data_IF_549485663325
#
_entry.id   IF_549485663325
#
_cell.length_a   1.000
_cell.length_b   1.000
_cell.length_c   1.000
_cell.angle_alpha   90.00
_cell.angle_beta   90.00
_cell.angle_gamma   90.00
#
_symmetry.space_group_name_H-M   'P 1'
#
loop_
_entity.id
_entity.type
_entity.pdbx_description
1 polymer ?
#
# COMPACT_ATOMS: atom_id res chain seq x y z
N UNK A 1 29.61 15.00 -14.86
CA UNK A 1 28.60 15.00 -14.80
C UNK A 1 27.53 13.51 -15.67
N UNK A 2 28.15 13.82 -17.09
CA UNK A 2 27.50 12.74 -17.88
C UNK A 2 27.79 11.14 -17.14
N UNK A 3 28.97 10.68 -17.24
CA UNK A 3 29.32 9.84 -16.53
C UNK A 3 28.58 9.01 -15.10
N UNK A 4 28.78 10.50 -14.00
CA UNK A 4 27.75 10.13 -12.77
C UNK A 4 26.64 9.67 -13.37
N UNK A 5 25.66 10.15 -13.85
CA UNK A 5 24.64 9.85 -14.11
C UNK A 5 24.09 9.04 -14.90
N UNK A 6 25.04 8.46 -16.22
CA UNK A 6 24.88 7.08 -16.51
C UNK A 6 25.14 5.48 -15.53
N UNK A 7 26.05 6.18 -14.57
CA UNK A 7 26.41 5.12 -13.22
C UNK A 7 24.95 4.99 -12.38
N UNK A 8 24.19 5.78 -12.03
CA UNK A 8 23.18 6.31 -11.32
C UNK A 8 22.30 5.30 -12.62
N UNK A 9 21.85 5.67 -13.24
CA UNK A 9 20.17 4.87 -14.15
C UNK A 9 20.59 3.48 -14.98
N UNK A 10 21.87 3.24 -15.06
CA UNK A 10 22.00 1.92 -15.60
C UNK A 10 21.43 0.89 -14.81
N UNK A 11 21.31 0.95 -13.53
CA UNK A 11 20.48 -0.03 -12.84
C UNK A 11 19.11 -0.49 -13.15
N UNK A 12 18.85 0.84 -13.76
CA UNK A 12 17.38 1.29 -13.84
C UNK A 12 16.62 0.69 -15.68
N UNK A 13 17.77 0.15 -16.46
CA UNK A 13 17.29 0.39 -17.86
C UNK A 13 17.39 -0.89 -18.13
N UNK A 14 16.89 -1.21 -19.41
CA UNK A 14 16.81 -2.96 -20.05
C UNK A 14 16.13 -3.45 -19.14
N UNK A 15 15.03 -3.26 -18.16
CA UNK A 15 14.55 -4.53 -17.54
C UNK A 15 13.49 -4.77 -18.37
N UNK A 16 12.66 -5.97 -18.31
CA UNK A 16 11.39 -6.39 -18.80
C UNK A 16 10.13 -5.06 -19.04
N UNK A 17 9.24 -4.95 -19.47
CA UNK A 17 8.40 -4.21 -19.81
C UNK A 17 7.30 -3.80 -18.33
N UNK A 18 7.16 -5.34 -17.69
CA UNK A 18 6.77 -5.82 -16.95
C UNK A 18 6.62 -5.14 -15.19
N UNK A 19 8.14 -5.18 -15.17
CA UNK A 19 8.73 -4.23 -13.98
C UNK A 19 8.53 -2.82 -14.20
N UNK A 20 8.52 -1.95 -15.06
CA UNK A 20 7.84 -1.03 -15.14
C UNK A 20 6.24 -0.69 -14.92
N UNK A 21 5.75 -1.27 -15.48
CA UNK A 21 4.19 -1.45 -15.12
C UNK A 21 3.98 -1.48 -13.32
N UNK A 22 5.12 -2.45 -12.92
CA UNK A 22 4.64 -2.50 -11.81
C UNK A 22 5.09 -1.53 -10.95
N UNK A 23 6.27 -0.73 -11.27
CA UNK A 23 7.06 0.24 -10.60
C UNK A 23 6.06 1.50 -10.71
N UNK A 24 5.17 1.78 -12.04
CA UNK A 24 4.33 2.47 -11.88
C UNK A 24 2.92 2.41 -11.05
N UNK A 25 2.55 1.26 -11.49
CA UNK A 25 1.46 0.31 -10.23
C UNK A 25 1.71 0.90 -8.95
N UNK A 26 3.02 0.57 -8.47
CA UNK A 26 3.43 0.41 -6.79
C UNK A 26 3.51 1.71 -6.74
N UNK A 27 3.82 3.23 -7.41
CA UNK A 27 3.73 4.85 -7.20
C UNK A 27 2.12 5.15 -7.38
N UNK A 28 1.78 4.09 -8.17
CA UNK A 28 0.21 5.00 -7.85
C UNK A 28 -0.63 4.30 -7.05
N UNK A 29 -0.66 3.25 -6.78
CA UNK A 29 -1.37 2.73 -4.82
C UNK A 29 -0.37 3.36 -3.96
N UNK A 30 0.57 3.54 -3.87
CA UNK A 30 1.40 4.25 -3.13
C UNK A 30 1.06 5.89 -2.86
N UNK A 31 0.62 6.58 -3.67
CA UNK A 31 -0.28 8.35 -3.63
C UNK A 31 -1.40 7.78 -3.49
N UNK A 32 -2.44 6.62 -3.42
CA UNK A 32 -3.70 6.95 -2.53
C UNK A 32 -3.08 6.29 -1.14
N UNK A 33 -2.16 6.05 -0.68
CA UNK A 33 -1.71 5.52 1.07
C UNK A 33 -1.99 7.11 2.08
N UNK A 34 -3.25 7.60 2.00
CA UNK A 34 -3.29 8.45 2.80
C UNK A 34 -3.45 8.79 4.04
N UNK A 35 -4.34 7.71 4.28
CA UNK A 35 -5.37 7.93 5.64
C UNK A 35 -3.86 6.91 6.74
N UNK A 36 -3.01 6.10 6.18
CA UNK A 36 -2.66 5.04 6.93
C UNK A 36 -1.56 6.02 7.84
N UNK A 37 -0.76 6.90 7.67
CA UNK A 37 0.08 7.95 8.67
C UNK A 37 -1.26 8.75 9.71
N UNK A 38 -2.55 8.78 9.48
CA UNK A 38 -3.51 9.30 9.97
C UNK A 38 -4.56 8.50 10.75
N UNK A 39 -3.88 6.71 10.94
CA UNK A 39 -5.12 6.04 11.42
C UNK A 39 -4.90 6.26 12.72
N UNK A 40 -3.74 6.72 13.50
CA UNK A 40 -3.78 6.69 15.33
C UNK A 40 -5.04 7.99 15.33
N UNK A 41 -4.84 8.83 14.18
CA UNK A 41 -5.35 10.35 14.88
C UNK A 41 -6.70 10.71 13.90
N UNK A 42 -7.30 9.60 13.13
CA UNK A 42 -8.78 9.02 12.51
C UNK A 42 -9.29 9.22 14.11
N UNK A 43 -8.80 7.65 14.87
CA UNK A 43 -9.12 6.49 15.70
C UNK A 43 -9.49 7.49 16.99
N UNK A 44 -8.49 8.53 17.47
CA UNK A 44 -8.43 8.80 18.94
C UNK A 44 -9.10 10.77 18.41
N UNK A 45 -9.14 10.89 17.33
CA UNK A 45 -9.87 12.37 17.14
C UNK A 45 -11.31 12.59 16.22
N UNK A 46 -11.37 12.13 15.20
CA UNK A 46 -12.33 11.45 14.96
C UNK A 46 -13.08 10.61 14.94
N UNK A 47 -12.86 9.32 15.46
CA UNK A 47 -13.37 8.48 16.05
C UNK A 47 -13.90 8.95 17.76
N UNK A 48 -13.06 9.32 18.51
CA UNK A 48 -13.15 9.14 19.98
C UNK A 48 -12.39 8.13 20.70
N UNK A 49 -12.16 7.03 19.78
CA UNK A 49 -11.39 6.28 21.40
C UNK A 49 -10.13 6.68 22.12
N UNK A 50 -10.09 5.92 22.96
CA UNK A 50 -9.67 6.07 23.95
C UNK A 50 -7.94 5.60 23.67
N UNK A 51 -6.88 6.31 24.31
CA UNK A 51 -5.36 5.58 24.16
C UNK A 51 -5.01 4.96 24.22
N UNK A 52 -5.63 4.04 24.97
CA UNK A 52 -5.76 2.31 25.06
C UNK A 52 -6.30 1.27 24.28
N UNK A 53 -7.36 1.69 23.68
CA UNK A 53 -8.16 1.55 22.72
C UNK A 53 -7.42 1.57 21.13
N UNK A 54 -7.11 2.93 20.91
CA UNK A 54 -6.44 3.29 19.72
C UNK A 54 -4.73 2.45 19.67
N UNK A 55 -4.02 1.63 20.28
CA UNK A 55 -2.84 1.03 20.72
C UNK A 55 -3.28 -0.25 20.43
N UNK A 56 -4.28 -0.67 21.23
CA UNK A 56 -5.12 -2.11 21.21
C UNK A 56 -5.02 -2.39 19.54
N UNK A 57 -6.07 -1.74 18.61
CA UNK A 57 -6.07 -1.62 17.12
C UNK A 57 -4.52 -1.39 16.57
N UNK A 58 -3.79 -0.46 16.76
CA UNK A 58 -2.82 -0.55 16.20
C UNK A 58 -1.85 -2.18 16.37
N UNK A 59 -1.85 -2.71 17.50
CA UNK A 59 -1.32 -3.95 17.69
C UNK A 59 -2.28 -5.23 16.89
N UNK A 60 -3.56 -5.06 17.09
CA UNK A 60 -4.14 -5.82 16.54
C UNK A 60 -4.07 -6.09 14.40
N UNK A 61 -3.87 -5.10 14.26
CA UNK A 61 -3.81 -4.56 12.86
C UNK A 61 -2.10 -5.30 12.75
N UNK A 62 -1.30 -4.81 13.02
CA UNK A 62 0.28 -5.37 12.86
C UNK A 62 0.29 -7.32 13.43
N UNK A 63 -0.33 -7.30 14.14
CA UNK A 63 -0.67 -9.01 14.79
C UNK A 63 -1.10 -9.70 13.37
N UNK A 64 -2.08 -8.74 12.74
CA UNK A 64 -2.59 -9.44 11.46
C UNK A 64 -2.04 -9.55 10.15
N UNK A 65 -0.91 -8.45 10.25
CA UNK A 65 -0.53 -8.53 9.29
C UNK A 65 0.63 -9.78 8.87
N UNK A 66 1.06 -10.16 9.81
CA UNK A 66 1.92 -11.28 9.62
C UNK A 66 0.88 -13.23 8.89
N UNK A 67 -0.16 -13.19 9.80
CA UNK A 67 -0.52 -14.18 9.03
C UNK A 67 -1.10 -13.90 7.48
N UNK A 68 -1.75 -12.75 7.32
CA UNK A 68 -2.05 -12.22 6.34
C UNK A 68 -0.94 -11.69 5.35
N UNK A 69 0.19 -11.98 5.54
CA UNK A 69 1.22 -12.00 4.29
C UNK A 69 1.67 -13.53 3.96
N UNK A 70 1.29 -14.36 4.87
CA UNK A 70 1.76 -15.72 5.10
C UNK A 70 0.71 -16.31 4.06
N UNK A 71 -0.72 -15.72 4.04
CA UNK A 71 -1.82 -16.09 3.43
C UNK A 71 -1.83 -15.90 1.69
N UNK A 72 -1.20 -14.52 1.69
CA UNK A 72 -1.25 -13.79 0.40
C UNK A 72 -0.04 -14.70 -0.62
N UNK A 73 1.47 -15.06 0.56
CA UNK A 73 2.12 -15.83 -0.29
C UNK A 73 1.47 -17.46 -0.82
N UNK A 74 1.08 -18.21 -0.07
CA UNK A 74 0.49 -19.34 -0.35
C UNK A 74 -1.04 -18.88 -1.33
N UNK A 75 -1.71 -18.33 -1.22
CA UNK A 75 -2.75 -18.16 -2.02
C UNK A 75 -2.34 -17.32 -3.60
N UNK A 76 -0.99 -16.50 -3.35
CA UNK A 76 -0.59 -16.06 -4.74
C UNK A 76 0.25 -17.37 -5.94
N UNK A 77 1.06 -18.73 -5.02
CA UNK A 77 1.57 -19.63 -5.36
C UNK A 77 0.77 -20.56 -6.23
N UNK A 78 -0.50 -20.06 -5.56
CA UNK A 78 -1.40 -21.51 -5.74
C UNK A 78 -2.53 -20.98 -7.02
N UNK A 79 -3.17 -19.62 -6.82
CA UNK A 79 -4.18 -19.22 -8.07
C UNK A 79 -3.18 -18.27 -8.63
N UNK A 80 -2.37 -17.97 -8.76
CA UNK A 80 -1.53 -16.64 -9.64
C UNK A 80 -1.33 -15.69 -8.93
N UNK A 81 0.36 -15.13 -8.93
CA UNK A 81 0.68 -13.51 -8.39
C UNK A 81 -0.26 -12.81 -8.68
N UNK A 82 -0.47 -12.20 -9.77
CA UNK A 82 -1.29 -11.30 -10.57
C UNK A 82 -2.63 -11.63 -10.00
N UNK A 83 -3.18 -12.38 -10.23
CA UNK A 83 -5.06 -12.42 -9.77
C UNK A 83 -5.21 -12.28 -8.55
N UNK A 84 -4.10 -13.00 -7.24
CA UNK A 84 -4.51 -12.82 -5.79
C UNK A 84 -3.84 -11.01 -5.37
N UNK A 85 -2.97 -10.32 -6.35
CA UNK A 85 -2.27 -9.33 -5.93
C UNK A 85 -3.51 -8.26 -6.45
N UNK A 86 -4.24 -8.26 -7.73
CA UNK A 86 -5.29 -7.52 -8.25
C UNK A 86 -6.30 -7.77 -7.43
N UNK A 87 -6.83 -8.98 -6.99
CA UNK A 87 -8.20 -9.40 -6.21
C UNK A 87 -7.94 -8.43 -4.85
N UNK A 88 -7.48 -8.77 -4.33
CA UNK A 88 -7.05 -8.23 -3.27
C UNK A 88 -6.40 -6.78 -2.87
N UNK A 89 -6.04 -6.27 -4.02
CA UNK A 89 -5.34 -4.60 -3.70
C UNK A 89 -7.02 -3.72 -4.33
N UNK A 90 -8.01 -4.26 -5.02
CA UNK A 90 -9.57 -4.10 -5.00
C UNK A 90 -10.19 -4.16 -4.19
N UNK A 91 -10.43 -5.41 -3.33
CA UNK A 91 -10.76 -5.28 -1.88
C UNK A 91 -10.70 -4.33 -1.02
N UNK A 92 -9.84 -3.98 -0.78
CA UNK A 92 -9.11 -3.16 -0.32
C UNK A 92 -9.53 -1.48 -0.54
N UNK A 93 -9.86 -1.38 -1.86
CA UNK A 93 -10.04 -0.54 -2.37
C UNK A 93 -11.47 0.14 -2.13
N UNK A 94 -12.39 -1.32 -2.39
CA UNK A 94 -13.45 -1.06 -1.88
C UNK A 94 -13.86 -0.64 -0.33
N UNK A 95 -12.92 -1.31 0.34
CA UNK A 95 -13.07 -1.23 1.60
C UNK A 95 -13.06 0.78 1.51
N UNK A 96 -12.28 1.04 1.50
CA UNK A 96 -11.62 2.30 1.65
C UNK A 96 -12.48 3.26 1.67
N UNK A 97 -12.93 3.09 -0.49
CA UNK A 97 -14.16 3.85 -0.60
C UNK A 97 -15.19 4.01 0.46
N UNK A 98 -15.78 2.14 0.62
CA UNK A 98 -16.85 2.61 1.45
C UNK A 98 -16.82 3.01 2.68
N UNK A 99 -15.59 3.56 3.25
CA UNK A 99 -15.54 4.76 4.10
C UNK A 99 -16.03 6.01 3.56
N UNK A 100 -16.23 6.21 2.75
CA UNK A 100 -16.75 7.93 2.20
C UNK A 100 -18.18 7.78 2.89
N UNK A 101 -19.00 6.62 3.09
CA UNK A 101 -20.27 6.10 2.87
C UNK A 101 -20.90 6.18 4.70
N UNK A 102 -19.49 5.62 5.06
CA UNK A 102 -19.34 5.85 6.89
C UNK A 102 -19.22 6.67 7.83
N UNK A 103 -19.96 7.32 8.70
CA UNK A 103 -19.89 8.09 9.40
C UNK A 103 -18.48 7.64 10.01
N UNK A 104 -17.37 8.75 11.11
CA UNK A 104 -16.85 7.95 11.87
C UNK A 104 -17.24 7.42 13.02
N UNK A 105 -17.02 5.77 13.07
CA UNK A 105 -17.50 4.56 14.21
C UNK A 105 -16.89 4.07 14.17
N UNK A 106 -17.10 2.71 15.21
CA UNK A 106 -16.99 1.50 14.96
C UNK A 106 -16.60 0.62 13.83
N UNK A 107 -17.96 1.04 13.47
CA UNK A 107 -18.40 0.20 11.80
C UNK A 107 -17.29 0.51 10.78
N UNK A 108 -16.36 2.06 10.64
CA UNK A 108 -15.84 1.91 10.10
C UNK A 108 -14.05 1.62 10.40
N UNK A 109 -13.83 1.52 11.49
CA UNK A 109 -12.56 0.53 12.09
C UNK A 109 -12.67 -0.71 11.68
N UNK A 110 -13.65 -1.77 11.87
CA UNK A 110 -13.75 -2.62 11.37
C UNK A 110 -13.87 -2.75 9.87
N UNK A 111 -14.23 -2.00 9.00
CA UNK A 111 -13.40 -1.72 7.40
C UNK A 111 -12.27 -1.60 7.18
N UNK A 112 -11.83 -0.67 8.47
CA UNK A 112 -9.76 -0.57 8.12
C UNK A 112 -9.44 -1.45 8.53
N UNK A 113 -9.71 -2.35 9.31
CA UNK A 113 -8.89 -3.42 9.63
C UNK A 113 -8.86 -4.42 8.42
N UNK A 114 -10.29 -4.52 7.58
CA UNK A 114 -10.56 -5.70 6.88
C UNK A 114 -9.60 -5.31 5.58
N UNK A 115 -9.40 -3.76 5.22
CA UNK A 115 -8.88 -3.10 3.87
C UNK A 115 -6.92 -3.36 4.63
N UNK A 116 -6.94 -3.41 5.33
CA UNK A 116 -5.24 -3.39 6.13
C UNK A 116 -4.78 -4.78 5.96
N UNK A 117 -5.61 -5.92 6.46
CA UNK A 117 -5.80 -7.62 5.93
C UNK A 117 -5.59 -7.80 4.42
N UNK A 118 -6.33 -7.35 3.44
CA UNK A 118 -6.33 -7.29 2.43
C UNK A 118 -5.23 -6.46 1.85
N UNK A 119 -5.18 -5.83 2.03
CA UNK A 119 -3.07 -5.21 1.59
C UNK A 119 -2.30 -5.93 2.19
N UNK A 120 -2.50 -6.64 3.05
CA UNK A 120 -1.11 -7.65 3.75
C UNK A 120 -1.37 -9.04 2.55
N UNK A 121 -2.32 -9.16 2.44
CA UNK A 121 -2.36 -10.11 1.40
C UNK A 121 -1.63 -10.44 -0.11
N UNK A 122 -1.44 -8.69 -0.24
CA UNK A 122 -1.16 -8.23 -1.65
C UNK A 122 0.13 -8.42 -1.89
N UNK A 123 0.51 -7.81 -0.50
CA UNK A 123 2.26 -7.46 -0.50
C UNK A 123 3.43 -8.05 -1.11
N UNK A 124 3.30 -9.76 -0.66
CA UNK A 124 3.93 -10.80 -1.08
C UNK A 124 4.02 -10.59 -2.30
N UNK A 125 2.34 -10.84 -3.18
CA UNK A 125 2.58 -10.84 -4.55
C UNK A 125 3.39 -10.13 -5.43
N UNK A 126 3.05 -8.65 -4.96
CA UNK A 126 4.54 -8.07 -5.69
C UNK A 126 5.81 -8.10 -5.36
N UNK A 127 6.25 -8.06 -4.54
CA UNK A 127 8.36 -8.87 -4.90
C UNK A 127 8.26 -9.57 -5.19
N UNK A 128 7.36 -11.12 -5.16
CA UNK A 128 7.46 -12.28 -5.93
C UNK A 128 7.16 -12.05 -7.54
N UNK A 129 6.37 -11.66 -7.82
CA UNK A 129 6.38 -10.98 -9.52
C UNK A 129 7.55 -10.31 -9.57
N UNK A 130 8.41 -9.21 -9.05
CA UNK A 130 9.39 -8.69 -9.32
C UNK A 130 10.28 -9.61 -9.31
N UNK A 131 10.29 -10.52 -8.50
CA UNK A 131 11.73 -11.62 -8.79
C UNK A 131 11.33 -12.28 -9.60
N UNK A 132 10.19 -12.98 -10.16
CA UNK A 132 9.73 -13.95 -11.04
C UNK A 132 10.73 -13.11 -12.53
N UNK A 133 10.01 -11.73 -12.83
CA UNK A 133 10.18 -11.13 -13.94
C UNK A 133 11.92 -10.78 -14.18
N UNK A 134 12.58 -10.65 -13.04
CA UNK A 134 13.79 -10.42 -13.00
C UNK A 134 15.20 -11.48 -13.41
N UNK A 135 16.14 -11.08 -14.23
CA UNK A 135 17.05 -11.76 -13.90
C UNK A 135 17.90 -11.49 -12.71
N UNK A 136 18.66 -12.20 -12.17
CA UNK A 136 19.42 -12.71 -10.83
C UNK A 136 20.25 -11.17 -10.74
N UNK A 137 20.69 -10.42 -12.39
CA UNK A 137 21.73 -9.55 -12.35
C UNK A 137 20.82 -8.14 -11.90
N UNK A 138 19.53 -8.36 -12.32
CA UNK A 138 18.68 -7.21 -12.66
C UNK A 138 17.99 -6.91 -11.16
N UNK A 139 17.94 -7.92 -10.39
CA UNK A 139 16.54 -7.63 -9.07
C UNK A 139 17.05 -7.05 -8.29
N UNK A 140 18.29 -5.98 -8.31
CA UNK A 140 18.73 -5.00 -7.35
C UNK A 140 18.30 -3.70 -7.70
N UNK A 141 18.63 -3.70 -9.01
CA UNK A 141 17.79 -2.47 -9.88
C UNK A 141 16.12 -2.48 -9.62
N UNK A 142 15.39 -3.56 -10.02
CA UNK A 142 14.19 -3.69 -9.79
C UNK A 142 13.80 -3.03 -8.34
N UNK A 143 13.98 -4.05 -7.52
CA UNK A 143 13.35 -3.55 -6.21
C UNK A 143 13.88 -2.17 -6.14
N UNK A 144 14.57 -1.68 -6.31
CA UNK A 144 15.33 -0.22 -6.33
C UNK A 144 13.93 0.64 -6.68
N UNK A 145 13.62 0.47 -7.75
CA UNK A 145 12.72 1.18 -8.67
C UNK A 145 11.39 0.98 -8.14
N UNK A 146 10.70 0.06 -7.62
CA UNK A 146 9.88 -0.21 -7.12
C UNK A 146 10.07 0.58 -6.41
N UNK A 147 10.82 0.24 -4.91
CA UNK A 147 11.06 1.41 -3.75
C UNK A 147 11.21 2.55 -3.69
N UNK A 148 11.27 3.47 -5.03
CA UNK A 148 11.54 4.50 -5.44
C UNK A 148 10.53 4.57 -5.69
N UNK A 149 9.74 4.52 -6.75
CA UNK A 149 8.36 4.48 -7.09
C UNK A 149 7.24 4.54 -5.97
N UNK A 150 7.16 3.45 -5.27
CA UNK A 150 6.76 3.70 -3.75
C UNK A 150 6.80 4.88 -2.83
N UNK A 151 8.22 5.30 -2.99
CA UNK A 151 8.19 6.31 -1.71
C UNK A 151 8.37 8.01 -2.51
N UNK A 152 7.99 8.14 -4.16
CA UNK A 152 7.61 9.17 -4.41
C UNK A 152 6.44 9.36 -4.58
N UNK A 153 5.47 8.20 -4.93
CA UNK A 153 4.05 8.20 -4.90
C UNK A 153 3.52 8.64 -3.34
N UNK A 154 4.38 7.89 -2.03
CA UNK A 154 3.74 7.79 -1.26
C UNK A 154 4.09 9.26 -0.08
N UNK A 155 5.12 10.34 -1.20
CA UNK A 155 5.59 11.95 -0.82
C UNK A 155 4.48 12.81 -1.03
N UNK A 156 4.06 12.28 -2.34
CA UNK A 156 3.29 13.21 -2.98
C UNK A 156 1.94 12.82 -1.75
N UNK A 157 1.42 11.96 -1.65
CA UNK A 157 0.52 11.84 -1.15
C UNK A 157 0.36 12.02 0.34
N UNK A 158 0.91 12.40 0.98
CA UNK A 158 1.19 12.95 2.47
C UNK A 158 1.45 14.35 2.03
N UNK A 159 1.90 15.09 1.09
CA UNK A 159 1.41 16.32 1.17
C UNK A 159 -0.02 17.01 0.97
N UNK A 160 -0.99 16.06 0.86
CA UNK A 160 -2.44 16.57 0.62
C UNK A 160 -2.86 15.88 1.56
N UNK A 161 -2.71 14.47 2.22
CA UNK A 161 -3.22 14.07 3.40
C UNK A 161 -3.80 14.20 4.43
N UNK A 162 -2.46 15.65 4.93
CA UNK A 162 -3.08 16.02 6.50
C UNK A 162 -4.37 17.54 6.04
N UNK A 163 -3.94 18.16 5.11
CA UNK A 163 -5.61 19.03 4.30
C UNK A 163 -6.31 18.16 4.29
N UNK A 164 -6.53 16.82 3.49
CA UNK A 164 -7.62 16.40 3.20
C UNK A 164 -8.37 15.55 4.77
N UNK A 165 -7.04 15.25 5.53
CA UNK A 165 -8.13 14.69 6.70
C UNK A 165 -8.65 15.31 7.56
N UNK A 166 -8.25 16.57 7.39
CA UNK A 166 -8.91 18.14 8.35
C UNK A 166 -9.53 18.73 7.77
N UNK A 167 -9.93 18.82 6.71
CA UNK A 167 -11.17 19.47 5.93
C UNK A 167 -12.10 18.45 5.46
N UNK A 168 -11.58 17.57 4.71
CA UNK A 168 -12.41 16.82 3.41
C UNK A 168 -12.48 15.11 3.86
N UNK A 169 -12.79 14.88 5.28
CA UNK A 169 -12.43 13.08 5.20
C UNK A 169 -13.14 12.41 4.42
N UNK A 170 -13.99 12.83 4.24
CA UNK A 170 -14.73 11.24 3.01
C UNK A 170 -14.32 11.75 1.92
N UNK A 171 -13.64 12.84 1.28
CA UNK A 171 -12.94 12.99 -0.16
C UNK A 171 -11.69 12.08 0.30
N UNK A 172 -10.97 12.21 1.08
CA UNK A 172 -9.85 11.42 1.57
C UNK A 172 -10.27 9.99 1.34
N UNK A 173 -11.15 9.37 1.84
CA UNK A 173 -11.29 8.02 1.48
C UNK A 173 -12.03 7.77 0.22
N UNK A 174 -12.06 8.45 -0.37
CA UNK A 174 -12.91 8.52 -2.06
C UNK A 174 -11.70 8.13 -3.08
N UNK A 175 -10.33 8.55 -2.33
CA UNK A 175 -9.15 8.59 -3.05
C UNK A 175 -8.01 8.11 -2.66
N UNK A 176 -8.38 7.23 -1.16
CA UNK A 176 -7.39 6.42 -0.45
C UNK A 176 -7.16 5.13 -1.97
#
# INVERSE_FOLDING_TARGET
>A
MKKLLTKIFKPYVGMPREIYVIAISKTVNAMGALIGPFMTLLLSEKIGLSSGQTGLYVAIVGLLFIPSSLIGGKLSDTYGRKKVLVGFEILAAIGYVSCYFIEPSMKMVVVLMASSVCFGIAGPSHDAMTADLTRPEQRPGAFSLNYLGFNFGFAIAQVYAGYLFENHLKVLFLID
#
